data_IF_860777635557
#
_entry.id   IF_860777635557
#
_cell.length_a   1.000
_cell.length_b   1.000
_cell.length_c   1.000
_cell.angle_alpha   90.00
_cell.angle_beta   90.00
_cell.angle_gamma   90.00
#
_symmetry.space_group_name_H-M   'P 1'
#
loop_
_entity.id
_entity.type
_entity.pdbx_description
1 polymer ?
#
# COMPACT_ATOMS: atom_id res chain seq x y z
N UNK A 1 39.10 -9.98 -25.69
CA UNK A 1 38.90 -10.76 -24.10
C UNK A 1 37.04 -9.69 -23.62
N UNK A 2 36.49 -9.84 -24.40
CA UNK A 2 34.83 -9.32 -24.31
C UNK A 2 34.14 -10.37 -24.32
N UNK A 3 34.20 -11.62 -24.81
CA UNK A 3 33.48 -12.36 -25.18
C UNK A 3 31.96 -12.44 -23.65
N UNK A 4 32.38 -12.57 -22.72
CA UNK A 4 31.65 -12.74 -21.87
C UNK A 4 30.44 -11.69 -21.16
N UNK A 5 31.16 -10.58 -21.48
CA UNK A 5 30.06 -9.47 -21.50
C UNK A 5 29.41 -9.21 -22.86
N UNK A 6 29.67 -9.54 -23.81
CA UNK A 6 29.10 -9.55 -24.91
C UNK A 6 27.66 -10.47 -25.36
N UNK A 7 27.90 -11.73 -24.64
CA UNK A 7 27.15 -12.74 -24.30
C UNK A 7 26.00 -11.97 -23.48
N UNK A 8 26.52 -11.86 -22.13
CA UNK A 8 25.24 -11.16 -21.48
C UNK A 8 24.42 -10.24 -22.08
N UNK A 9 24.55 -9.19 -23.04
CA UNK A 9 24.37 -8.20 -23.50
C UNK A 9 23.65 -8.61 -24.83
N UNK A 10 24.21 -10.12 -25.02
CA UNK A 10 23.39 -10.43 -26.47
C UNK A 10 21.98 -11.11 -25.92
N UNK A 11 22.43 -11.83 -24.59
CA UNK A 11 21.11 -12.56 -24.11
C UNK A 11 19.61 -11.46 -23.52
N UNK A 12 20.34 -10.39 -23.12
CA UNK A 12 19.44 -9.16 -22.44
C UNK A 12 18.75 -8.87 -23.75
N UNK A 13 18.98 -8.79 -24.96
CA UNK A 13 18.88 -8.00 -26.55
C UNK A 13 17.60 -9.24 -26.88
N UNK A 14 18.29 -10.85 -26.31
CA UNK A 14 17.36 -11.47 -26.56
C UNK A 14 15.43 -11.34 -26.25
N UNK A 15 16.05 -11.36 -24.70
CA UNK A 15 14.41 -10.93 -24.29
C UNK A 15 14.02 -9.65 -24.35
N UNK A 16 15.18 -8.68 -24.92
CA UNK A 16 14.14 -7.48 -25.23
C UNK A 16 13.99 -6.86 -23.65
N UNK A 17 15.43 -6.92 -23.00
CA UNK A 17 15.42 -6.27 -22.15
C UNK A 17 16.66 -5.51 -22.07
N UNK A 18 16.25 -3.83 -20.72
CA UNK A 18 17.74 -3.18 -20.51
C UNK A 18 18.39 -3.66 -20.25
N UNK A 19 20.04 -3.55 -20.77
CA UNK A 19 20.95 -4.05 -19.76
C UNK A 19 21.00 -3.92 -18.22
N UNK A 20 21.33 -4.74 -17.13
CA UNK A 20 21.10 -5.02 -15.99
C UNK A 20 20.12 -4.88 -15.39
N UNK A 21 19.06 -4.94 -16.19
CA UNK A 21 17.54 -5.23 -15.25
C UNK A 21 17.85 -6.75 -14.74
N UNK A 22 16.78 -6.35 -13.38
CA UNK A 22 16.60 -7.62 -12.44
C UNK A 22 16.31 -8.88 -12.95
N UNK A 23 16.85 -9.60 -12.23
CA UNK A 23 16.25 -10.96 -12.48
C UNK A 23 15.05 -11.26 -12.51
N UNK A 24 14.27 -10.85 -11.41
CA UNK A 24 12.51 -10.97 -11.49
C UNK A 24 11.95 -10.49 -13.11
N UNK A 25 12.23 -9.25 -13.59
CA UNK A 25 12.00 -9.04 -14.61
C UNK A 25 12.44 -10.14 -15.91
N UNK A 26 14.15 -10.58 -15.82
CA UNK A 26 14.24 -11.32 -17.13
C UNK A 26 13.48 -13.19 -16.85
N UNK A 27 12.86 -13.17 -15.80
CA UNK A 27 11.47 -14.00 -15.42
C UNK A 27 10.82 -14.24 -15.79
N UNK A 28 10.04 -12.81 -15.90
CA UNK A 28 8.85 -12.72 -16.60
C UNK A 28 8.81 -11.92 -17.91
N UNK A 29 10.02 -11.32 -18.27
CA UNK A 29 10.02 -11.66 -20.09
C UNK A 29 10.01 -12.92 -20.51
N UNK A 30 11.16 -14.23 -20.20
CA UNK A 30 11.10 -14.74 -20.35
C UNK A 30 9.90 -15.92 -20.60
N UNK A 31 9.36 -16.11 -19.17
CA UNK A 31 8.05 -16.61 -19.27
C UNK A 31 6.55 -16.53 -20.51
N UNK A 32 6.83 -14.91 -20.97
CA UNK A 32 6.02 -14.06 -21.79
C UNK A 32 6.55 -14.76 -23.39
N UNK A 33 7.88 -15.14 -23.42
CA UNK A 33 8.48 -15.16 -25.11
C UNK A 33 8.24 -16.56 -24.64
N UNK A 34 8.30 -17.75 -24.03
CA UNK A 34 8.68 -19.30 -24.03
C UNK A 34 6.99 -19.32 -24.34
N UNK A 35 6.12 -18.62 -23.57
CA UNK A 35 4.61 -18.81 -24.30
C UNK A 35 4.27 -18.50 -25.55
N UNK A 36 4.78 -17.93 -26.50
CA UNK A 36 4.97 -17.86 -27.64
C UNK A 36 5.50 -19.12 -28.70
N UNK A 37 6.05 -19.86 -28.01
CA UNK A 37 6.99 -20.40 -28.70
C UNK A 37 7.00 -21.53 -28.03
N UNK A 38 5.99 -22.08 -27.37
CA UNK A 38 5.90 -23.32 -26.39
C UNK A 38 5.25 -24.56 -27.84
N UNK A 39 5.83 -25.94 -27.58
CA UNK A 39 5.51 -26.96 -28.37
C UNK A 39 3.97 -27.12 -27.94
N UNK A 40 3.72 -26.82 -26.80
CA UNK A 40 2.08 -27.10 -26.50
C UNK A 40 1.24 -26.03 -26.58
N UNK A 41 1.25 -25.11 -27.15
CA UNK A 41 0.88 -23.60 -27.67
C UNK A 41 0.79 -23.56 -29.29
N UNK A 42 2.35 -24.01 -29.97
CA UNK A 42 2.73 -23.92 -31.30
C UNK A 42 3.37 -24.85 -31.85
N UNK A 43 2.66 -25.10 -33.11
CA UNK A 43 3.42 -26.21 -33.51
C UNK A 43 4.83 -26.52 -33.83
N UNK A 44 5.65 -27.51 -33.80
CA UNK A 44 6.92 -28.00 -33.08
C UNK A 44 7.65 -27.89 -34.42
N UNK A 45 7.81 -26.80 -35.17
CA UNK A 45 8.51 -26.37 -36.71
C UNK A 45 10.08 -26.10 -35.65
N UNK A 46 10.98 -26.66 -36.73
CA UNK A 46 12.52 -26.75 -36.26
C UNK A 46 12.88 -24.81 -36.30
N UNK A 47 12.40 -24.00 -36.83
CA UNK A 47 12.52 -22.67 -36.41
C UNK A 47 11.81 -22.40 -35.11
N UNK A 48 10.91 -22.79 -34.83
CA UNK A 48 10.45 -22.79 -33.67
C UNK A 48 11.43 -23.33 -32.24
N UNK A 49 11.40 -24.47 -32.20
CA UNK A 49 12.16 -24.87 -31.84
C UNK A 49 13.63 -24.11 -31.34
N UNK A 50 14.73 -23.89 -32.86
CA UNK A 50 15.60 -23.03 -32.58
C UNK A 50 15.27 -21.87 -31.94
N UNK A 51 14.63 -21.37 -32.27
CA UNK A 51 14.17 -19.70 -31.20
C UNK A 51 13.73 -20.23 -29.68
N UNK A 52 13.60 -21.37 -29.37
CA UNK A 52 13.72 -21.50 -27.93
C UNK A 52 14.48 -22.18 -27.33
N UNK A 53 15.54 -22.80 -28.36
CA UNK A 53 16.74 -23.38 -27.87
C UNK A 53 17.48 -22.04 -27.16
N UNK A 54 17.32 -20.77 -28.20
CA UNK A 54 18.29 -19.83 -27.90
C UNK A 54 17.52 -18.86 -26.52
N UNK A 55 15.68 -19.00 -26.50
CA UNK A 55 15.59 -18.51 -25.02
C UNK A 55 16.01 -19.21 -23.89
N UNK A 56 16.03 -20.43 -23.98
CA UNK A 56 16.55 -20.57 -22.41
C UNK A 56 17.95 -21.11 -22.69
N UNK A 57 18.83 -20.66 -23.51
CA UNK A 57 20.52 -20.57 -23.41
C UNK A 57 20.48 -18.87 -22.89
N UNK A 58 20.00 -17.76 -23.41
CA UNK A 58 19.65 -16.82 -22.99
C UNK A 58 19.12 -16.57 -21.00
N UNK A 59 18.20 -17.53 -21.08
CA UNK A 59 17.87 -17.21 -19.74
C UNK A 59 18.85 -17.61 -18.65
N UNK A 60 19.23 -18.95 -19.07
CA UNK A 60 20.27 -19.96 -17.98
C UNK A 60 21.58 -19.07 -17.98
N UNK A 61 22.47 -18.06 -19.17
CA UNK A 61 23.31 -17.18 -18.96
C UNK A 61 22.71 -15.96 -17.33
N UNK A 62 21.79 -15.76 -17.73
CA UNK A 62 21.06 -14.56 -17.16
C UNK A 62 20.82 -14.61 -15.59
N UNK A 63 20.41 -15.96 -15.74
CA UNK A 63 20.37 -17.34 -14.09
C UNK A 63 21.48 -16.76 -13.21
N UNK A 64 22.49 -16.35 -13.79
CA UNK A 64 23.64 -16.63 -13.00
C UNK A 64 24.45 -15.25 -13.14
N UNK A 65 24.04 -13.99 -14.53
CA UNK A 65 25.03 -13.26 -13.96
C UNK A 65 23.71 -11.71 -14.06
N UNK A 66 22.98 -12.08 -13.73
CA UNK A 66 21.25 -10.81 -13.86
C UNK A 66 21.63 -10.65 -12.33
N UNK A 67 21.74 -9.16 -11.53
CA UNK A 67 21.18 -8.71 -10.61
C UNK A 67 20.57 -8.92 -10.18
N UNK A 68 20.13 -9.09 -8.72
CA UNK A 68 18.83 -9.45 -7.73
C UNK A 68 18.63 -8.45 -7.05
N UNK A 69 17.62 -7.70 -7.09
CA UNK A 69 16.65 -6.85 -6.21
C UNK A 69 15.92 -6.92 -5.77
N UNK A 70 16.11 -6.56 -4.17
CA UNK A 70 15.47 -6.87 -2.96
C UNK A 70 15.10 -5.14 -2.32
N UNK A 71 13.95 -4.65 -2.37
CA UNK A 71 13.43 -3.93 -1.49
C UNK A 71 13.78 -3.85 0.60
N UNK A 72 14.36 -2.74 0.90
CA UNK A 72 14.71 -2.72 2.15
C UNK A 72 13.66 -1.80 2.51
N UNK A 73 12.71 -1.83 3.46
CA UNK A 73 11.94 -0.44 4.14
C UNK A 73 12.80 0.42 5.34
N UNK A 74 13.18 1.10 5.48
CA UNK A 74 13.83 1.85 6.52
C UNK A 74 12.96 3.33 7.40
N UNK A 75 13.03 3.29 8.36
CA UNK A 75 12.19 4.77 8.87
C UNK A 75 13.12 5.99 8.58
N UNK A 76 12.82 7.25 8.74
CA UNK A 76 13.74 8.19 8.36
C UNK A 76 14.74 8.44 9.12
N UNK A 77 14.72 8.08 10.68
CA UNK A 77 15.76 8.32 11.56
C UNK A 77 16.59 7.07 11.22
N UNK A 78 16.35 5.85 10.72
CA UNK A 78 17.27 4.69 10.89
C UNK A 78 17.68 5.05 9.33
N UNK A 79 17.61 5.88 8.55
CA UNK A 79 18.07 6.35 7.11
C UNK A 79 19.30 7.51 7.19
N UNK A 80 18.59 8.08 8.50
CA UNK A 80 19.65 9.15 9.15
C UNK A 80 21.04 8.63 9.90
N UNK A 81 20.59 7.97 10.60
CA UNK A 81 21.62 7.36 11.58
C UNK A 81 22.87 6.06 10.63
N UNK A 82 22.09 5.80 9.44
CA UNK A 82 22.80 4.53 8.88
C UNK A 82 23.11 3.27 9.96
N UNK A 83 24.13 2.66 9.39
CA UNK A 83 24.86 1.62 10.18
C UNK A 83 25.03 0.27 9.72
N UNK A 84 25.42 -0.41 10.27
CA UNK A 84 25.47 -1.89 9.58
C UNK A 84 23.76 -2.49 9.77
N UNK A 85 23.34 -3.15 8.82
CA UNK A 85 21.79 -4.01 8.66
C UNK A 85 21.93 -5.34 8.30
N UNK A 86 21.82 -6.38 8.84
CA UNK A 86 21.27 -7.57 8.33
C UNK A 86 19.91 -7.38 7.52
N UNK A 87 19.88 -8.06 6.63
CA UNK A 87 19.01 -8.13 4.89
C UNK A 87 19.09 -9.77 4.65
N UNK A 88 17.94 -10.24 4.84
CA UNK A 88 17.56 -11.57 4.30
C UNK A 88 17.29 -11.92 2.52
N UNK A 89 18.13 -12.20 2.31
CA UNK A 89 18.25 -12.79 0.94
C UNK A 89 17.95 -14.10 0.31
N UNK A 90 16.82 -14.32 0.39
CA UNK A 90 16.02 -15.72 -0.11
C UNK A 90 16.66 -16.90 0.44
N UNK A 91 16.87 -16.44 2.22
CA UNK A 91 17.42 -17.50 2.93
C UNK A 91 18.60 -17.64 3.30
N UNK A 92 19.14 -16.76 3.37
CA UNK A 92 20.58 -15.73 3.60
C UNK A 92 20.79 -15.14 4.12
N UNK A 93 21.27 -14.91 5.26
CA UNK A 93 21.45 -13.56 5.57
C UNK A 93 22.85 -12.64 5.18
N UNK A 94 22.60 -11.54 4.87
CA UNK A 94 23.66 -10.94 4.57
C UNK A 94 23.95 -9.49 5.22
N UNK A 95 24.77 -9.02 5.62
CA UNK A 95 24.96 -7.91 6.53
C UNK A 95 25.43 -7.03 5.19
N UNK A 96 24.76 -5.61 5.85
CA UNK A 96 24.97 -4.49 4.69
C UNK A 96 25.25 -3.20 5.32
N UNK A 97 26.11 -2.42 4.70
CA UNK A 97 26.48 -1.03 5.47
C UNK A 97 25.59 0.07 4.98
N UNK A 98 24.77 0.81 5.43
CA UNK A 98 23.64 1.55 5.08
C UNK A 98 24.77 2.72 5.20
N UNK A 99 24.42 3.42 4.36
CA UNK A 99 25.34 5.30 4.35
C UNK A 99 24.20 5.69 5.53
N UNK A 100 25.07 6.67 6.47
CA UNK A 100 24.36 8.05 6.51
C UNK A 100 23.80 8.62 5.73
N UNK A 101 22.61 9.38 6.50
CA UNK A 101 21.42 10.22 5.59
C UNK A 101 21.32 9.49 3.79
N UNK A 102 20.77 8.47 3.97
CA UNK A 102 20.33 7.43 2.66
C UNK A 102 19.57 7.70 2.46
N UNK A 103 18.89 8.28 0.96
CA UNK A 103 17.55 8.72 -0.03
C UNK A 103 16.62 7.44 -0.32
N UNK A 104 15.35 7.21 -0.49
CA UNK A 104 14.46 6.58 -1.29
C UNK A 104 15.10 6.52 -2.29
N UNK A 105 15.45 4.67 -2.89
CA UNK A 105 16.24 4.39 -4.01
C UNK A 105 17.59 4.44 -4.07
N UNK A 106 18.16 4.57 -2.68
CA UNK A 106 19.48 3.93 -3.03
C UNK A 106 19.26 2.57 -3.03
N UNK A 107 20.45 2.53 -4.12
CA UNK A 107 21.46 0.89 -3.96
C UNK A 107 22.59 0.70 -3.36
N UNK A 108 22.25 -0.36 -2.78
CA UNK A 108 23.63 -0.66 -1.57
C UNK A 108 23.81 -2.16 -1.72
N UNK A 109 25.05 -2.59 -2.18
CA UNK A 109 25.45 -4.31 -2.07
C UNK A 109 25.44 -4.64 -0.72
N UNK A 110 24.99 -5.98 -0.32
CA UNK A 110 25.62 -6.57 0.88
C UNK A 110 27.10 -6.91 0.65
N UNK A 111 27.52 -6.80 1.62
CA UNK A 111 28.98 -7.39 2.37
C UNK A 111 28.90 -8.88 1.60
N UNK A 112 30.25 -9.25 0.90
CA UNK A 112 30.08 -10.45 0.27
C UNK A 112 29.60 -11.03 -1.14
N UNK A 113 27.87 -10.39 -1.08
CA UNK A 113 27.29 -10.76 -2.36
C UNK A 113 27.09 -9.59 -3.36
N UNK A 114 27.76 -9.49 -4.24
CA UNK A 114 27.95 -8.47 -4.75
C UNK A 114 27.00 -8.47 -6.41
N UNK A 115 26.23 -9.84 -6.02
CA UNK A 115 24.66 -10.69 -7.44
C UNK A 115 23.50 -9.80 -6.67
N UNK A 116 23.62 -9.40 -5.20
CA UNK A 116 22.62 -8.78 -4.56
C UNK A 116 22.40 -7.30 -5.15
N UNK A 117 21.72 -6.35 -5.12
CA UNK A 117 21.52 -4.70 -5.08
C UNK A 117 20.24 -5.00 -3.97
N UNK A 118 20.13 -4.26 -2.93
CA UNK A 118 19.03 -4.10 -1.94
C UNK A 118 18.58 -2.47 -2.00
N UNK A 119 17.91 -1.92 -3.12
CA UNK A 119 16.73 -0.78 -2.79
C UNK A 119 16.55 -0.89 -1.35
N UNK A 120 16.66 0.50 -1.17
CA UNK A 120 16.64 1.35 0.06
C UNK A 120 15.20 2.02 -0.30
N UNK A 121 14.04 1.99 0.59
CA UNK A 121 13.07 2.67 0.73
C UNK A 121 12.74 3.28 2.01
N UNK A 122 13.25 4.45 2.02
CA UNK A 122 12.77 5.27 3.44
C UNK A 122 11.13 5.66 3.16
N UNK A 123 10.59 4.97 4.28
CA UNK A 123 9.32 5.21 4.54
C UNK A 123 9.14 5.36 5.82
N UNK A 124 7.98 6.38 6.52
CA UNK A 124 7.66 6.86 7.37
C UNK A 124 6.24 5.66 8.20
N UNK A 125 6.58 4.72 8.95
CA UNK A 125 5.36 3.97 9.62
C UNK A 125 4.40 5.05 10.32
N UNK A 126 4.68 6.21 10.60
CA UNK A 126 3.78 7.17 11.39
C UNK A 126 3.34 7.64 10.28
N UNK A 127 3.60 8.05 9.16
CA UNK A 127 2.86 9.28 8.00
C UNK A 127 2.04 8.43 6.85
N UNK A 128 2.43 7.01 7.19
CA UNK A 128 1.77 6.07 6.04
C UNK A 128 0.50 5.92 6.31
N UNK A 129 -0.89 6.82 6.79
CA UNK A 129 -2.14 6.83 7.16
C UNK A 129 -2.35 6.28 6.38
N UNK A 130 -2.46 5.25 5.32
CA UNK A 130 -3.36 4.58 4.03
C UNK A 130 -3.52 3.21 4.62
N UNK A 131 -2.73 3.02 6.27
CA UNK A 131 -3.31 1.85 6.75
C UNK A 131 -5.01 2.11 7.04
N UNK A 132 -5.58 0.64 6.44
CA UNK A 132 -7.08 0.83 6.54
C UNK A 132 -7.14 0.95 8.47
N UNK A 133 -8.14 1.39 8.56
CA UNK A 133 -8.72 1.52 10.29
C UNK A 133 -8.75 -0.04 10.49
N UNK A 134 -7.73 0.35 11.68
CA UNK A 134 -8.09 -1.44 12.26
C UNK A 134 -9.93 -1.56 13.18
N UNK A 135 -10.02 -3.05 12.76
CA UNK A 135 -11.36 -3.04 13.23
C UNK A 135 -11.86 -2.41 14.64
N UNK A 136 -11.06 -2.18 15.46
CA UNK A 136 -11.05 -1.98 16.92
C UNK A 136 -11.44 -0.46 16.90
N UNK A 137 -11.11 0.59 15.68
CA UNK A 137 -11.13 1.85 15.75
C UNK A 137 -11.77 2.12 14.68
N UNK A 138 -12.47 1.55 14.25
CA UNK A 138 -13.64 1.45 13.55
C UNK A 138 -14.82 1.49 14.30
N UNK A 139 -14.49 0.19 15.07
CA UNK A 139 -16.11 -0.05 16.51
C UNK A 139 -15.89 0.99 17.41
N UNK A 140 -14.85 1.40 17.83
CA UNK A 140 -15.00 2.76 18.96
C UNK A 140 -15.31 4.21 18.12
N UNK A 141 -15.62 4.67 16.99
CA UNK A 141 -15.97 5.78 16.24
C UNK A 141 -17.60 5.57 16.13
N UNK A 142 -18.23 4.03 15.62
CA UNK A 142 -19.82 3.43 15.70
C UNK A 142 -19.85 3.60 16.67
N UNK A 143 -19.67 3.16 17.81
CA UNK A 143 -20.23 3.19 19.38
C UNK A 143 -19.85 4.73 20.07
N UNK A 144 -18.99 5.77 19.31
CA UNK A 144 -19.51 7.02 19.81
C UNK A 144 -20.53 7.63 18.72
N UNK A 145 -20.25 7.24 17.29
CA UNK A 145 -21.79 8.00 16.88
C UNK A 145 -22.84 7.59 17.26
N UNK A 146 -22.84 6.15 17.87
CA UNK A 146 -24.07 5.53 18.07
C UNK A 146 -24.42 6.53 19.48
N UNK A 147 -24.04 6.93 20.66
CA UNK A 147 -23.91 7.18 21.70
C UNK A 147 -24.29 9.28 21.66
N UNK A 148 -23.93 9.75 20.49
CA UNK A 148 -23.80 11.45 20.17
C UNK A 148 -25.53 11.38 19.63
N UNK A 149 -25.70 10.59 18.70
CA UNK A 149 -27.34 10.42 18.39
C UNK A 149 -28.11 9.65 19.11
N UNK A 150 -28.02 8.77 20.51
CA UNK A 150 -28.75 8.66 21.18
C UNK A 150 -28.97 10.03 22.03
N UNK A 151 -27.76 10.63 22.55
CA UNK A 151 -28.07 12.03 23.44
C UNK A 151 -28.93 13.24 22.36
N UNK A 152 -28.35 12.80 21.26
CA UNK A 152 -29.57 14.23 20.33
C UNK A 152 -30.72 13.83 20.22
N UNK A 153 -31.17 12.37 20.48
CA UNK A 153 -32.62 11.92 20.01
C UNK A 153 -33.36 12.24 21.22
N UNK A 154 -32.58 11.38 22.60
CA UNK A 154 -33.09 12.73 23.73
C UNK A 154 -33.26 13.99 24.37
N UNK A 155 -32.00 14.53 23.55
CA UNK A 155 -32.62 15.86 24.06
C UNK A 155 -33.76 16.79 22.78
N UNK A 156 -33.67 16.03 22.03
CA UNK A 156 -35.01 16.30 21.39
C UNK A 156 -36.12 15.98 21.82
N UNK A 157 -36.36 14.61 22.12
CA UNK A 157 -37.56 14.36 23.28
C UNK A 157 -37.78 15.10 24.25
N UNK A 158 -36.86 15.58 24.64
CA UNK A 158 -37.21 16.37 26.29
C UNK A 158 -37.42 17.62 25.79
N UNK A 159 -37.35 18.03 24.45
CA UNK A 159 -37.21 19.54 24.52
C UNK A 159 -38.81 19.31 24.14
N UNK A 160 -39.53 18.30 22.78
CA UNK A 160 -41.06 17.83 22.97
C UNK A 160 -41.49 17.70 23.74
N UNK A 161 -41.48 16.71 24.88
CA UNK A 161 -41.96 16.68 26.34
C UNK A 161 -42.01 18.21 27.38
N UNK A 162 -41.06 19.25 27.10
CA UNK A 162 -41.11 20.42 27.91
C UNK A 162 -42.32 21.01 27.13
N UNK A 163 -42.52 21.23 25.52
CA UNK A 163 -43.65 21.99 24.65
C UNK A 163 -44.71 21.53 25.06
N UNK A 164 -44.66 20.30 24.89
CA UNK A 164 -46.36 19.58 25.73
C UNK A 164 -46.80 19.99 27.32
N UNK A 165 -45.70 20.35 28.29
CA UNK A 165 -45.84 20.55 29.26
C UNK A 165 -46.29 21.92 29.62
N UNK A 166 -45.43 23.05 28.72
CA UNK A 166 -45.88 23.93 28.75
C UNK A 166 -47.54 24.47 28.20
N UNK A 167 -47.81 24.11 26.86
CA UNK A 167 -48.75 23.71 26.24
C UNK A 167 -50.32 22.87 27.29
N UNK A 168 -49.73 22.20 28.03
CA UNK A 168 -50.83 21.19 28.95
C UNK A 168 -51.21 22.75 30.26
N UNK A 169 -49.65 23.46 30.93
CA UNK A 169 -49.81 24.02 31.69
C UNK A 169 -50.78 25.58 31.24
N UNK A 170 -50.57 25.71 29.95
CA UNK A 170 -51.32 27.36 29.26
C UNK A 170 -52.76 26.99 28.78
N UNK A 171 -53.37 25.77 28.68
CA UNK A 171 -54.58 25.60 27.84
C UNK A 171 -55.56 24.49 28.76
N UNK A 172 -55.07 23.26 29.47
CA UNK A 172 -55.59 22.71 30.27
C UNK A 172 -56.18 23.04 32.03
N UNK A 173 -54.87 23.53 32.40
CA UNK A 173 -54.62 24.06 33.81
C UNK A 173 -55.27 25.54 33.74
N UNK A 174 -55.43 26.09 32.76
CA UNK A 174 -55.62 27.61 33.05
C UNK A 174 -57.12 27.53 33.25
N UNK A 175 -57.61 28.44 34.31
CA UNK A 175 -58.81 28.19 33.86
C UNK A 175 -59.51 29.16 32.86
N UNK A 176 -60.82 28.88 32.70
CA UNK A 176 -61.64 29.67 31.25
C UNK A 176 -61.18 31.05 31.48
N UNK A 177 -61.56 31.44 32.65
CA UNK A 177 -61.46 33.63 33.08
C UNK A 177 -59.93 33.86 32.37
N UNK A 178 -58.76 33.00 33.05
CA UNK A 178 -57.58 33.38 32.59
C UNK A 178 -56.92 32.89 31.48
N UNK A 179 -58.19 32.25 30.31
CA UNK A 179 -57.70 32.42 28.99
C UNK A 179 -58.53 33.66 28.04
N UNK A 180 -59.89 33.75 28.89
CA UNK A 180 -60.21 35.18 27.96
C UNK A 180 -59.73 36.53 28.30
N UNK A 181 -59.21 36.62 29.55
CA UNK A 181 -58.29 37.46 29.88
C UNK A 181 -56.93 38.05 29.24
N UNK A 182 -56.44 36.82 28.40
CA UNK A 182 -55.21 37.00 27.55
C UNK A 182 -55.87 36.91 26.20
N UNK A 183 -56.85 36.67 25.64
CA UNK A 183 -57.59 36.63 24.47
C UNK A 183 -57.44 38.17 24.44
N UNK A 184 -58.51 39.06 25.28
CA UNK A 184 -58.81 40.27 25.11
C UNK A 184 -57.82 41.04 25.57
N UNK A 185 -56.20 40.90 26.07
CA UNK A 185 -55.12 41.68 26.02
C UNK A 185 -54.62 41.51 25.06
N UNK A 186 -54.78 40.35 24.11
CA UNK A 186 -53.73 40.23 22.70
C UNK A 186 -54.72 40.93 21.70
N UNK A 187 -55.47 41.28 21.60
CA UNK A 187 -56.70 41.79 20.53
C UNK A 187 -56.62 43.31 20.65
N UNK A 188 -56.58 43.90 21.98
CA UNK A 188 -56.07 45.30 22.11
C UNK A 188 -54.65 45.95 22.15
N UNK A 189 -54.00 45.23 21.36
CA UNK A 189 -52.42 45.63 21.04
C UNK A 189 -52.19 45.34 20.09
#
# INVERSE_FOLDING_TARGET
MNNANDAIFAAYRVLGLEPDSDYAAVKSAFRQKVKSVHPDHVEPTPATLARLQVLLKAHEILKVCAPRQIDLVLTPDEARAGGLRTVDLEGRSAMMRVPPVTKTGALVAPIGEPAWRVRILVRDPMADCTADEGPAERAAREAKASQLAEASARAEANASASLLTEFYERFVKATPAARFARWVRRSAA
#
